data_IF_860565219754
#
_entry.id   IF_860565219754
#
_cell.length_a   1.000
_cell.length_b   1.000
_cell.length_c   1.000
_cell.angle_alpha   90.00
_cell.angle_beta   90.00
_cell.angle_gamma   90.00
#
_symmetry.space_group_name_H-M   'P 1'
#
loop_
_entity.id
_entity.type
_entity.pdbx_description
1 polymer ?
#
# COMPACT_ATOMS: atom_id res chain seq x y z
N UNK A 1 -10.55 2.72 38.19
CA UNK A 1 -10.68 3.46 36.88
C UNK A 1 -9.65 2.67 36.06
N UNK A 2 -9.76 2.66 34.58
CA UNK A 2 -8.56 2.46 33.86
C UNK A 2 -9.47 3.23 32.35
N UNK A 3 -7.88 3.71 32.21
CA UNK A 3 -8.69 4.81 30.60
C UNK A 3 -7.59 3.78 29.75
N UNK A 4 -8.84 2.54 28.95
CA UNK A 4 -7.91 2.09 27.65
C UNK A 4 -7.37 3.45 26.67
N UNK A 5 -6.60 3.44 26.67
CA UNK A 5 -6.04 4.99 25.32
C UNK A 5 -6.91 3.61 24.21
N UNK A 6 -8.17 5.02 23.70
CA UNK A 6 -8.59 4.44 22.56
C UNK A 6 -7.44 4.80 21.31
N UNK A 7 -6.22 4.27 20.81
CA UNK A 7 -5.35 4.15 19.86
C UNK A 7 -6.44 4.14 18.35
N UNK A 8 -6.50 6.30 18.06
CA UNK A 8 -7.01 6.20 17.06
C UNK A 8 -6.55 5.57 15.90
N UNK A 9 -6.54 4.12 15.66
CA UNK A 9 -6.26 3.23 14.16
C UNK A 9 -7.28 4.67 12.83
N UNK A 10 -5.96 5.50 12.55
CA UNK A 10 -6.49 6.01 11.05
C UNK A 10 -6.91 4.70 10.34
N UNK A 11 -8.17 4.61 10.15
CA UNK A 11 -8.56 3.01 9.24
C UNK A 11 -8.12 3.22 7.95
N UNK A 12 -6.86 4.24 7.28
CA UNK A 12 -7.06 4.80 6.00
C UNK A 12 -5.24 4.89 5.67
N UNK A 13 -4.99 4.05 5.10
CA UNK A 13 -3.28 4.11 4.28
C UNK A 13 -3.15 4.78 3.06
N UNK A 14 -2.62 6.16 2.82
CA UNK A 14 -2.65 6.98 1.82
C UNK A 14 -1.41 6.62 1.39
N UNK A 15 -1.11 6.43 0.15
CA UNK A 15 0.52 6.25 -0.32
C UNK A 15 0.51 6.97 -2.15
N UNK A 16 1.23 6.77 -2.29
CA UNK A 16 1.90 7.27 -3.65
C UNK A 16 2.40 6.15 -4.17
N UNK A 17 2.91 4.71 -3.73
CA UNK A 17 3.52 3.82 -4.37
C UNK A 17 2.66 2.90 -4.83
N UNK A 18 3.12 2.93 -6.65
CA UNK A 18 2.20 2.51 -7.25
C UNK A 18 2.78 0.39 -7.09
N UNK A 19 3.17 -0.35 -6.42
CA UNK A 19 3.42 -1.21 -6.38
C UNK A 19 2.75 -1.68 -4.85
N UNK A 20 3.06 -1.22 -3.89
CA UNK A 20 2.51 -0.90 -2.83
C UNK A 20 1.08 -0.79 -2.58
N UNK A 21 0.35 -0.16 -3.16
CA UNK A 21 -1.35 0.16 -4.26
C UNK A 21 -1.50 -0.99 -4.27
N UNK A 22 -0.87 -1.64 -5.46
CA UNK A 22 -0.99 -2.93 -5.83
C UNK A 22 -1.38 -4.42 -5.53
N UNK A 23 -0.70 -4.47 -4.14
CA UNK A 23 -0.11 -5.26 -3.43
C UNK A 23 -1.94 -5.14 -2.31
N UNK A 24 -2.21 -4.07 -2.01
CA UNK A 24 -3.26 -3.92 -1.08
C UNK A 24 -4.50 -4.19 -1.42
N UNK A 25 -4.10 -3.63 -2.95
CA UNK A 25 -5.39 -4.24 -3.39
C UNK A 25 -5.81 -6.13 -3.47
N UNK A 26 -4.89 -6.40 -3.99
CA UNK A 26 -4.55 -8.05 -4.15
C UNK A 26 -4.61 -8.63 -2.52
N UNK A 27 -4.55 -8.30 -1.93
CA UNK A 27 -4.75 -8.65 -0.62
C UNK A 27 -6.75 -8.30 -0.16
N UNK A 28 -7.08 -7.95 -0.87
CA UNK A 28 -8.60 -7.63 -0.39
C UNK A 28 -8.94 -6.04 -0.03
N UNK A 29 -7.79 -5.30 -0.10
CA UNK A 29 -8.16 -3.70 0.55
C UNK A 29 -8.68 -2.93 -0.04
N UNK A 30 -9.94 -1.94 0.47
CA UNK A 30 -11.11 -0.98 -0.21
C UNK A 30 -9.84 -0.23 -0.74
N UNK A 31 -9.65 0.61 -2.40
CA UNK A 31 -9.53 1.85 -2.58
C UNK A 31 -10.70 2.90 -2.74
N UNK A 32 -10.68 3.44 -1.98
CA UNK A 32 -11.49 4.85 -1.46
C UNK A 32 -11.40 5.58 -2.07
N UNK A 33 -10.04 6.08 -2.53
CA UNK A 33 -10.15 7.48 -3.40
C UNK A 33 -8.61 7.50 -3.81
N UNK A 34 -8.44 8.12 -5.31
CA UNK A 34 -7.37 8.05 -6.06
C UNK A 34 -7.82 9.46 -6.30
N UNK A 35 -6.27 10.49 -6.05
CA UNK A 35 -6.12 11.82 -6.31
C UNK A 35 -4.65 12.11 -6.68
N UNK A 36 -4.79 12.75 -8.15
CA UNK A 36 -3.28 13.58 -8.49
C UNK A 36 -3.09 15.02 -8.16
N UNK A 37 -1.82 14.86 -7.34
CA UNK A 37 -1.59 15.90 -7.48
C UNK A 37 -0.33 16.47 -8.24
N UNK A 38 -0.34 16.78 -9.34
CA UNK A 38 0.41 17.64 -10.43
C UNK A 38 1.30 16.13 -11.01
N UNK A 39 2.51 15.76 -10.58
CA UNK A 39 3.12 14.95 -11.15
C UNK A 39 2.87 13.60 -10.28
N UNK A 40 2.23 13.86 -8.82
CA UNK A 40 2.16 12.23 -8.23
C UNK A 40 0.80 11.88 -8.03
N UNK A 41 0.68 10.59 -8.10
CA UNK A 41 -1.07 9.63 -8.33
C UNK A 41 -1.11 9.27 -6.65
N UNK A 42 -1.85 9.73 -5.62
CA UNK A 42 -2.00 9.09 -4.23
C UNK A 42 -3.33 8.07 -4.34
N UNK A 43 -3.21 7.21 -4.15
CA UNK A 43 -4.14 6.00 -3.39
C UNK A 43 -4.55 6.28 -1.86
N UNK A 44 -5.44 6.18 -1.46
CA UNK A 44 -6.20 6.37 -0.15
C UNK A 44 -7.31 4.78 0.06
N UNK A 45 -6.84 3.83 0.94
CA UNK A 45 -7.05 2.58 1.00
C UNK A 45 -7.75 2.29 2.14
N UNK A 46 -9.15 1.89 2.31
CA UNK A 46 -9.76 1.84 3.88
C UNK A 46 -8.89 0.13 4.47
N UNK A 47 -8.41 0.11 5.46
CA UNK A 47 -8.24 -0.82 6.22
C UNK A 47 -8.26 -0.94 7.83
N UNK A 48 -8.49 -2.10 8.16
CA UNK A 48 -8.01 -2.33 10.01
C UNK A 48 -6.89 -2.37 10.47
N UNK A 49 -6.00 -3.03 9.55
CA UNK A 49 -4.89 -3.29 9.73
C UNK A 49 -3.46 -2.13 9.74
N UNK A 50 -2.74 -2.29 10.89
CA UNK A 50 -1.53 -1.45 10.82
C UNK A 50 -0.58 -1.21 9.76
N UNK A 51 -0.84 0.57 9.35
CA UNK A 51 -0.22 0.49 8.08
C UNK A 51 1.39 0.19 8.17
N UNK A 52 1.93 0.27 9.14
CA UNK A 52 3.53 -0.24 9.08
C UNK A 52 3.95 -1.65 9.08
N UNK A 53 2.78 -2.54 10.00
CA UNK A 53 2.85 -3.82 9.48
C UNK A 53 2.57 -4.12 8.22
N UNK A 54 1.30 -3.54 7.36
CA UNK A 54 1.10 -3.78 6.05
C UNK A 54 2.74 -3.64 5.04
N UNK A 55 3.47 -2.49 5.21
CA UNK A 55 5.15 -2.14 5.12
C UNK A 55 5.56 -3.93 5.12
N UNK A 56 5.55 -3.95 5.82
CA UNK A 56 6.79 -4.93 6.36
C UNK A 56 6.40 -5.89 5.41
N UNK A 57 5.42 -6.42 5.76
CA UNK A 57 4.40 -7.35 4.18
C UNK A 57 5.06 -7.07 3.37
N UNK A 58 4.96 -5.94 2.89
CA UNK A 58 4.76 -5.85 1.33
C UNK A 58 6.31 -5.93 1.32
N UNK A 59 7.16 -5.69 1.72
CA UNK A 59 8.58 -5.65 1.97
C UNK A 59 9.38 -6.88 1.44
N UNK A 60 8.64 -8.08 2.32
CA UNK A 60 9.08 -9.22 2.56
C UNK A 60 8.21 -10.25 2.13
N UNK A 61 7.36 -9.55 0.79
CA UNK A 61 6.23 -10.19 -0.23
C UNK A 61 6.92 -10.76 -1.08
N UNK A 62 6.99 -12.07 -1.80
CA UNK A 62 7.08 -12.83 -3.31
C UNK A 62 6.18 -11.75 -4.16
N UNK A 63 5.39 -10.65 -4.13
CA UNK A 63 5.16 -10.10 -4.66
C UNK A 63 5.89 -8.82 -5.15
N UNK A 64 6.76 -8.63 -4.25
CA UNK A 64 7.82 -7.26 -4.64
C UNK A 64 8.94 -8.13 -5.52
N UNK A 65 9.04 -9.19 -5.07
CA UNK A 65 10.38 -9.93 -5.88
C UNK A 65 9.95 -10.09 -7.40
N UNK A 66 7.85 -10.65 -7.69
CA UNK A 66 7.77 -10.73 -9.00
C UNK A 66 7.77 -9.23 -9.71
N UNK A 67 7.14 -7.70 -9.05
CA UNK A 67 6.89 -7.29 -9.63
C UNK A 67 8.80 -6.27 -10.26
N UNK A 68 9.77 -6.22 -9.24
CA UNK A 68 10.88 -6.15 -9.40
C UNK A 68 11.39 -6.68 -10.75
N UNK A 69 10.97 -8.03 -10.70
CA UNK A 69 11.55 -8.97 -12.18
C UNK A 69 10.99 -8.48 -13.34
N UNK A 70 9.21 -8.32 -13.49
CA UNK A 70 8.54 -7.61 -13.80
C UNK A 70 9.07 -6.47 -14.84
N UNK A 71 9.58 -5.49 -14.03
CA UNK A 71 9.83 -4.04 -14.43
C UNK A 71 11.44 -4.39 -14.65
N UNK A 72 12.48 -5.06 -14.35
CA UNK A 72 13.12 -5.37 -15.08
C UNK A 72 13.33 -5.94 -16.79
N UNK A 73 12.53 -6.73 -16.54
CA UNK A 73 12.59 -7.06 -18.08
C UNK A 73 11.82 -5.89 -19.36
N UNK A 74 10.76 -5.46 -18.82
CA UNK A 74 10.27 -4.83 -18.99
C UNK A 74 11.16 -3.45 -19.35
N UNK A 75 11.98 -3.11 -18.71
CA UNK A 75 13.75 -2.15 -18.96
C UNK A 75 14.32 -2.67 -20.25
N UNK A 76 14.19 -3.85 -20.01
CA UNK A 76 15.01 -4.73 -21.07
C UNK A 76 14.35 -4.58 -22.88
N UNK A 77 13.03 -4.46 -22.76
CA UNK A 77 12.50 -4.08 -24.13
C UNK A 77 11.68 -2.87 -24.46
N UNK A 78 11.55 -2.30 -23.71
CA UNK A 78 11.20 -0.78 -23.69
C UNK A 78 12.94 0.96 -23.94
#
# INVERSE_FOLDING_TARGET
MNTRSEENKDNHIRTDDLAFSAYLKMKGHCLIKSDRNASKTYFTFETDENAEKLKVEFINSKFLQFYNELRNLKKMIS
#
